data_IF_363102737736
#
_entry.id   IF_363102737736
#
_cell.length_a   1.000
_cell.length_b   1.000
_cell.length_c   1.000
_cell.angle_alpha   90.00
_cell.angle_beta   90.00
_cell.angle_gamma   90.00
#
_symmetry.space_group_name_H-M   'P 1'
#
loop_
_entity.id
_entity.type
_entity.pdbx_description
1 polymer ?
#
# COMPACT_ATOMS: atom_id res chain seq x y z
N UNK A 1 11.90 -6.92 -4.86
CA UNK A 1 10.58 -7.31 -4.23
C UNK A 1 9.60 -6.89 -4.46
N UNK A 2 8.44 -6.97 -4.77
CA UNK A 2 7.47 -5.73 -5.39
C UNK A 2 6.65 -5.58 -3.75
N UNK A 3 5.36 -4.42 -4.95
CA UNK A 3 4.74 -4.26 -3.35
C UNK A 3 3.45 -5.14 -3.09
N UNK A 4 3.20 -6.08 -3.89
CA UNK A 4 2.09 -6.83 -4.26
C UNK A 4 3.32 -8.06 -3.33
N UNK A 5 4.23 -8.31 -3.46
CA UNK A 5 4.96 -9.31 -2.71
C UNK A 5 5.02 -8.66 -1.20
N UNK A 6 5.30 -7.72 -1.09
CA UNK A 6 5.05 -6.99 0.44
C UNK A 6 3.65 -7.12 1.43
N UNK A 7 2.68 -6.64 1.08
CA UNK A 7 1.59 -7.36 1.04
C UNK A 7 1.14 -8.72 1.39
N UNK A 8 1.44 -9.72 0.41
CA UNK A 8 1.53 -10.60 0.94
C UNK A 8 2.39 -11.10 1.88
N UNK A 9 3.20 -11.23 1.98
CA UNK A 9 4.00 -11.65 3.29
C UNK A 9 3.44 -10.78 4.68
N UNK A 10 2.86 -9.91 4.70
CA UNK A 10 2.31 -9.03 5.68
C UNK A 10 0.86 -9.76 6.23
N UNK A 11 -0.28 -10.11 5.14
CA UNK A 11 -1.15 -11.06 5.23
C UNK A 11 -0.68 -12.53 5.89
N UNK A 12 0.33 -13.07 5.06
CA UNK A 12 0.70 -14.28 5.70
C UNK A 12 1.25 -14.22 7.13
N UNK A 13 1.79 -13.67 7.64
CA UNK A 13 2.63 -13.27 9.24
C UNK A 13 1.14 -12.98 9.62
N UNK A 14 -0.18 -11.83 9.09
CA UNK A 14 -1.09 -11.50 10.01
C UNK A 14 -2.18 -13.17 10.61
N UNK A 15 -2.15 -13.89 9.32
CA UNK A 15 -2.82 -15.37 9.46
C UNK A 15 -1.93 -16.08 10.86
N UNK A 16 -1.21 -16.07 10.61
CA UNK A 16 -0.29 -16.76 12.09
C UNK A 16 0.00 -16.18 13.42
N UNK A 17 -0.28 -14.67 13.26
CA UNK A 17 0.04 -13.90 14.57
C UNK A 17 -1.85 -13.20 15.05
N UNK A 18 -2.51 -13.38 14.07
CA UNK A 18 -4.23 -13.22 14.51
C UNK A 18 -3.91 -12.19 15.13
N UNK A 19 -3.37 -10.90 15.34
CA UNK A 19 -3.15 -9.51 15.83
C UNK A 19 -4.43 -8.49 14.99
N UNK A 20 -4.63 -8.59 14.27
CA UNK A 20 -5.84 -7.69 13.88
C UNK A 20 -5.17 -6.41 13.04
N UNK A 21 -3.49 -6.34 13.07
CA UNK A 21 -2.98 -5.08 12.72
C UNK A 21 -3.21 -4.86 11.13
N UNK A 22 -2.70 -5.88 10.70
CA UNK A 22 -2.63 -5.94 8.92
C UNK A 22 -3.46 -7.21 8.13
N UNK A 23 -4.82 -6.12 7.55
CA UNK A 23 -6.02 -7.10 6.31
C UNK A 23 -6.00 -6.70 5.12
N UNK A 24 -6.33 -7.10 4.69
CA UNK A 24 -6.86 -7.05 3.11
C UNK A 24 -7.70 -5.99 3.34
N UNK A 25 -8.35 -5.63 3.94
CA UNK A 25 -9.27 -3.90 4.35
C UNK A 25 -8.14 -2.88 4.91
N UNK A 26 -6.97 -3.19 5.10
CA UNK A 26 -5.95 -2.13 5.51
C UNK A 26 -5.52 -0.61 4.39
N UNK A 27 -5.81 0.65 4.76
CA UNK A 27 -5.18 1.54 3.73
C UNK A 27 -3.93 1.55 3.75
N UNK A 28 -3.15 1.31 2.38
CA UNK A 28 -2.07 1.43 1.87
C UNK A 28 -1.42 2.38 1.29
N UNK A 29 -0.62 3.27 1.09
CA UNK A 29 -0.17 3.09 -0.16
C UNK A 29 1.38 2.78 -0.88
N UNK A 30 1.47 2.46 -2.15
CA UNK A 30 2.01 1.99 -2.86
C UNK A 30 2.49 2.67 -3.72
N UNK A 31 3.90 3.33 -3.72
CA UNK A 31 4.65 4.16 -4.28
C UNK A 31 5.76 3.33 -5.31
N UNK A 32 6.41 3.36 -6.88
CA UNK A 32 6.99 3.09 -7.16
C UNK A 32 8.05 3.97 -7.43
N UNK A 33 9.40 3.91 -8.24
CA UNK A 33 10.07 4.68 -9.28
C UNK A 33 10.16 6.30 -8.41
N UNK A 34 9.93 6.60 -7.53
CA UNK A 34 9.95 7.80 -6.96
C UNK A 34 11.21 8.36 -7.39
N UNK A 35 10.97 9.57 -7.90
CA UNK A 35 11.65 11.16 -8.53
C UNK A 35 12.05 10.52 -9.87
N UNK A 36 11.19 9.90 -10.41
CA UNK A 36 11.25 9.50 -12.08
C UNK A 36 9.72 9.66 -12.50
N UNK A 37 9.58 8.49 -13.42
CA UNK A 37 8.36 7.98 -13.53
C UNK A 37 7.51 7.09 -12.89
N UNK A 38 7.08 7.81 -11.62
CA UNK A 38 6.95 7.73 -10.75
C UNK A 38 5.34 7.43 -10.80
N UNK A 39 4.51 5.78 -9.61
CA UNK A 39 3.68 5.45 -9.69
C UNK A 39 2.98 5.38 -8.59
N UNK A 40 2.44 6.07 -7.76
CA UNK A 40 1.58 6.50 -6.24
C UNK A 40 -0.10 6.11 -6.53
N UNK A 41 -0.01 5.23 -5.69
CA UNK A 41 -1.42 4.28 -5.82
C UNK A 41 -2.02 4.50 -4.05
N UNK A 42 -3.18 5.16 -3.79
CA UNK A 42 -3.58 4.98 -2.35
C UNK A 42 -5.18 3.89 -2.44
N UNK A 43 -5.17 2.81 -1.48
CA UNK A 43 -5.70 2.17 -1.15
C UNK A 43 -5.83 0.92 -0.35
N UNK A 44 -7.27 0.29 -0.30
CA UNK A 44 -6.79 -0.97 0.01
C UNK A 44 -5.93 -2.36 -0.08
N UNK A 45 -5.23 -2.97 0.84
CA UNK A 45 -4.45 -3.51 0.81
C UNK A 45 -4.68 -4.47 -0.58
N UNK A 46 -6.17 -4.96 -0.33
CA UNK A 46 -6.73 -5.76 -1.63
C UNK A 46 -6.41 -5.10 -2.82
N UNK A 47 -6.74 -3.65 -3.14
CA UNK A 47 -6.79 -3.24 -4.50
C UNK A 47 -5.30 -3.40 -4.84
N UNK A 48 -4.71 -2.29 -4.06
CA UNK A 48 -3.08 -2.76 -4.36
C UNK A 48 -2.53 -3.90 -4.94
N UNK A 49 -2.80 -5.13 -3.98
CA UNK A 49 -2.41 -6.20 -4.55
C UNK A 49 -2.70 -6.82 -6.14
N UNK A 50 -3.69 -5.82 -7.07
CA UNK A 50 -4.38 -6.08 -8.35
C UNK A 50 -3.47 -5.34 -9.29
N UNK A 51 -2.95 -4.11 -8.66
CA UNK A 51 -1.87 -3.27 -9.30
C UNK A 51 -0.22 -3.73 -9.94
N UNK A 52 0.01 -3.47 -11.32
CA UNK A 52 1.31 -3.14 -11.43
C UNK A 52 2.27 -2.32 -11.57
N UNK A 53 2.82 -1.97 -10.74
CA UNK A 53 3.99 -1.20 -10.27
C UNK A 53 4.81 -1.28 -11.24
N UNK A 54 5.22 -1.67 -11.68
CA UNK A 54 6.43 -1.71 -12.99
C UNK A 54 7.93 -1.80 -12.40
N UNK A 55 8.42 -1.38 -12.58
CA UNK A 55 9.82 -1.54 -12.06
C UNK A 55 10.31 -1.70 -10.93
N UNK A 56 11.39 -1.76 -9.76
CA UNK A 56 11.87 -1.34 -9.09
C UNK A 56 12.48 0.10 -8.98
N UNK A 57 12.55 0.75 -8.09
CA UNK A 57 12.48 0.94 -6.56
C UNK A 57 11.13 0.46 -6.18
N UNK A 58 10.47 -0.41 -5.11
CA UNK A 58 8.72 -0.39 -4.74
C UNK A 58 9.01 0.39 -3.23
N UNK A 59 7.81 0.84 -2.81
CA UNK A 59 7.48 1.61 -1.29
C UNK A 59 6.24 0.93 -1.11
N UNK A 60 6.23 0.66 0.41
CA UNK A 60 4.91 0.64 0.80
C UNK A 60 4.81 0.69 2.20
N UNK A 61 3.61 2.06 2.17
CA UNK A 61 3.66 2.73 3.51
C UNK A 61 1.83 2.46 4.03
N UNK A 62 1.83 2.02 4.82
CA UNK A 62 0.97 1.98 6.05
C UNK A 62 0.96 2.81 7.17
N UNK A 63 -0.32 3.97 6.61
CA UNK A 63 -0.59 4.98 7.38
C UNK A 63 -1.45 4.54 8.81
N UNK A 64 -1.18 5.25 10.00
CA UNK A 64 -2.29 4.81 11.05
C UNK A 64 -3.45 6.11 10.91
N UNK A 65 -3.74 6.89 11.56
CA UNK A 65 -5.26 7.65 11.51
C UNK A 65 -4.01 8.78 11.03
N UNK A 66 -5.05 8.90 9.35
CA UNK A 66 -4.70 10.07 8.77
C UNK A 66 -5.67 11.17 9.26
N UNK A 67 -4.86 12.60 9.39
CA UNK A 67 -5.60 13.48 8.78
C UNK A 67 -6.36 14.18 7.92
N UNK A 68 -7.16 14.81 8.08
CA UNK A 68 -8.31 15.39 7.11
C UNK A 68 -7.51 15.66 5.78
N UNK A 69 -6.28 16.46 5.77
CA UNK A 69 -5.53 17.10 4.84
C UNK A 69 -5.22 16.07 4.30
N UNK A 70 -4.24 14.82 5.13
CA UNK A 70 -3.37 14.04 4.74
C UNK A 70 -4.41 13.01 3.58
N UNK A 71 -5.59 12.77 3.94
CA UNK A 71 -6.69 12.09 2.85
C UNK A 71 -6.98 13.21 2.19
N UNK A 72 -7.36 14.09 1.68
CA UNK A 72 -7.62 14.73 0.73
C UNK A 72 -6.25 14.81 -0.24
N UNK A 73 -5.43 15.09 0.17
CA UNK A 73 -4.18 14.82 -0.83
C UNK A 73 -4.14 13.21 -1.38
N UNK A 74 -4.03 12.49 -0.33
CA UNK A 74 -3.79 10.82 -1.10
C UNK A 74 -5.28 10.48 -1.84
N UNK A 75 -6.47 11.15 -1.56
CA UNK A 75 -7.38 11.07 -2.74
C UNK A 75 -6.95 11.36 -4.02
N UNK A 76 -6.32 12.29 -4.63
CA UNK A 76 -5.80 12.34 -5.82
C UNK A 76 -4.86 10.75 -6.31
N UNK A 77 -4.56 10.01 -5.56
CA UNK A 77 -3.89 8.77 -5.69
C UNK A 77 -4.72 7.97 -5.71
N UNK A 78 -5.96 8.05 -5.56
CA UNK A 78 -7.13 6.83 -5.05
C UNK A 78 -6.63 5.96 -6.75
N UNK A 79 -7.13 4.69 -6.29
CA UNK A 79 -7.52 3.30 -6.91
C UNK A 79 -8.94 3.28 -7.41
#
# INVERSE_FOLDING_TARGET
MTINDGIKILLQIEEKRKTGVFTKDTLCIGCARFGGDEIIKYGRAKELMNINFGVAPHILIVPAGLHFVEEDALLRYGI
#
